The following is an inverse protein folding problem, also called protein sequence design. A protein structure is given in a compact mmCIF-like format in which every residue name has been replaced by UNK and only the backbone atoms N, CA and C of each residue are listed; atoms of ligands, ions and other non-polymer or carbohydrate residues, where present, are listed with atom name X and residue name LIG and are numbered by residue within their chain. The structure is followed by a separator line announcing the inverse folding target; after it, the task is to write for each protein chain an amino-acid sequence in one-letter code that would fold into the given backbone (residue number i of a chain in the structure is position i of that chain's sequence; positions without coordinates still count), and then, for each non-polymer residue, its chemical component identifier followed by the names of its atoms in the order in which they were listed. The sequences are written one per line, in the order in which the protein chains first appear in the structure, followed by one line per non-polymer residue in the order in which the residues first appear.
data_IF_453215341814
#
_entry.id   IF_453215341814
#
_cell.length_a   1.000
_cell.length_b   1.000
_cell.length_c   1.000
_cell.angle_alpha   90.00
_cell.angle_beta   90.00
_cell.angle_gamma   90.00
#
_symmetry.space_group_name_H-M   'P 1'
#
loop_
_entity.id
_entity.type
_entity.pdbx_description
1 polymer ?
#
# COMPACT_ATOMS: atom_id res chain seq x y z
N UNK A 1 5.79 -30.49 -2.67
CA UNK A 1 6.05 -31.63 -1.94
C UNK A 1 6.43 -31.48 -0.05
N UNK A 2 7.92 -30.76 -0.53
CA UNK A 2 8.25 -30.37 1.07
C UNK A 2 7.97 -28.97 1.87
N UNK A 3 7.59 -28.06 0.51
CA UNK A 3 6.67 -26.94 1.07
C UNK A 3 5.80 -27.08 1.43
N UNK A 4 4.61 -27.88 0.68
CA UNK A 4 3.84 -28.06 1.34
C UNK A 4 2.99 -29.16 2.18
N UNK A 5 4.16 -30.06 2.91
CA UNK A 5 4.45 -30.64 3.98
C UNK A 5 4.40 -29.81 5.18
N UNK A 6 5.69 -28.51 4.87
CA UNK A 6 5.77 -27.76 6.02
C UNK A 6 4.61 -27.21 6.09
N UNK A 7 3.62 -26.52 4.88
CA UNK A 7 2.53 -25.92 5.23
C UNK A 7 1.07 -26.01 6.13
N UNK A 8 1.26 -26.98 5.43
CA UNK A 8 0.60 -28.57 6.36
C UNK A 8 0.90 -28.95 7.83
N UNK A 9 2.14 -29.03 7.93
CA UNK A 9 2.91 -29.67 9.46
C UNK A 9 3.56 -28.13 10.03
N UNK A 10 3.06 -27.01 9.75
CA UNK A 10 3.07 -25.81 10.60
C UNK A 10 2.46 -25.78 11.73
N UNK A 11 2.16 -26.29 12.78
CA UNK A 11 2.21 -25.93 14.26
C UNK A 11 2.48 -24.30 14.44
N UNK A 12 0.97 -23.58 14.38
CA UNK A 12 1.63 -22.29 14.41
C UNK A 12 1.62 -21.62 15.80
N UNK A 13 1.51 -22.68 16.50
CA UNK A 13 1.63 -22.85 18.42
C UNK A 13 3.56 -23.30 18.80
N UNK A 14 4.14 -23.60 17.42
CA UNK A 14 5.35 -23.95 17.51
C UNK A 14 6.16 -22.68 16.81
N UNK A 15 7.15 -22.18 18.46
CA UNK A 15 7.74 -21.17 18.09
C UNK A 15 8.75 -20.56 17.39
N UNK A 16 9.31 -21.77 16.16
CA UNK A 16 10.01 -21.83 15.19
C UNK A 16 9.15 -20.51 14.06
N UNK A 17 7.87 -21.11 13.52
CA UNK A 17 7.38 -20.13 12.88
C UNK A 17 6.00 -19.25 13.45
N UNK A 18 6.46 -18.49 14.67
CA UNK A 18 5.18 -17.12 15.13
C UNK A 18 5.72 -16.24 14.29
N UNK A 19 6.91 -15.97 13.37
CA UNK A 19 7.17 -14.48 12.63
C UNK A 19 5.95 -15.38 11.18
N UNK A 20 6.44 -16.39 11.18
CA UNK A 20 4.89 -16.43 9.85
C UNK A 20 3.62 -16.55 10.42
N UNK A 21 3.47 -16.80 11.33
CA UNK A 21 1.99 -17.10 12.15
C UNK A 21 1.47 -15.69 12.21
N UNK A 22 2.23 -14.26 12.54
CA UNK A 22 1.99 -13.06 12.39
C UNK A 22 2.05 -12.38 11.23
N UNK A 23 2.45 -12.99 10.58
CA UNK A 23 2.39 -12.37 8.79
C UNK A 23 2.32 -13.13 7.36
N UNK A 24 0.76 -14.04 8.18
CA UNK A 24 0.06 -15.52 7.61
C UNK A 24 -0.52 -14.96 5.87
N UNK A 25 -1.02 -13.49 6.38
CA UNK A 25 -1.83 -13.16 5.18
C UNK A 25 -0.63 -12.63 4.08
N UNK A 26 -0.04 -12.14 4.21
CA UNK A 26 1.59 -11.70 3.36
C UNK A 26 1.68 -13.29 2.51
N UNK A 27 2.21 -14.64 3.51
CA UNK A 27 2.55 -15.57 3.30
C UNK A 27 1.69 -16.13 2.35
N UNK A 28 0.63 -16.25 2.44
CA UNK A 28 -0.44 -17.06 1.91
C UNK A 28 -0.35 -16.43 0.16
N UNK A 29 -0.71 -14.97 -0.02
CA UNK A 29 -0.52 -13.72 -1.29
C UNK A 29 0.66 -14.37 -2.02
N UNK A 30 1.76 -14.65 -1.01
CA UNK A 30 3.10 -14.56 -1.92
C UNK A 30 3.20 -15.96 -2.68
N UNK A 31 2.46 -17.00 -1.99
CA UNK A 31 2.34 -18.57 -2.41
C UNK A 31 1.66 -18.82 -3.78
N UNK A 32 0.15 -17.49 -2.96
CA UNK A 32 -0.57 -17.58 -4.35
C UNK A 32 -0.33 -17.38 -5.69
N UNK A 33 0.53 -16.18 -5.41
CA UNK A 33 1.40 -15.33 -6.74
C UNK A 33 2.03 -16.10 -7.33
N UNK A 34 2.88 -17.17 -6.22
CA UNK A 34 3.94 -18.44 -7.41
C UNK A 34 3.20 -19.11 -8.05
N UNK A 35 2.33 -19.45 -6.80
CA UNK A 35 1.69 -20.54 -7.71
C UNK A 35 0.67 -20.88 -9.10
N UNK A 36 -0.06 -19.29 -9.42
CA UNK A 36 -0.38 -18.21 -9.93
C UNK A 36 0.38 -19.11 -11.57
N UNK A 37 2.02 -18.34 -11.30
CA UNK A 37 3.10 -18.13 -12.13
C UNK A 37 3.59 -19.21 -12.27
N UNK A 38 3.89 -20.37 -11.31
CA UNK A 38 3.85 -21.64 -11.91
C UNK A 38 3.27 -22.65 -12.90
N UNK A 39 2.50 -22.28 -12.38
CA UNK A 39 0.96 -22.56 -12.99
C UNK A 39 0.97 -22.57 -14.69
N UNK A 40 1.40 -21.05 -15.05
CA UNK A 40 1.25 -20.46 -15.97
C UNK A 40 2.46 -20.86 -17.43
N UNK A 41 3.27 -21.28 -16.69
CA UNK A 41 4.78 -21.65 -17.24
C UNK A 41 4.69 -23.41 -17.43
N UNK A 42 4.47 -24.30 -16.53
CA UNK A 42 4.49 -25.79 -16.09
C UNK A 42 3.56 -26.42 -16.78
N UNK A 43 1.97 -25.71 -16.11
CA UNK A 43 0.55 -26.45 -16.70
C UNK A 43 0.81 -27.44 -16.04
N UNK A 44 1.25 -27.27 -14.91
CA UNK A 44 1.40 -28.76 -13.75
C UNK A 44 -0.22 -28.22 -12.67
N UNK A 45 -1.13 -29.11 -13.31
CA UNK A 45 -1.99 -29.11 -12.33
C UNK A 45 -2.11 -28.84 -10.51
N UNK A 46 -1.00 -29.10 -9.96
CA UNK A 46 -0.96 -29.21 -8.66
C UNK A 46 -0.54 -27.82 -8.73
N UNK A 47 -0.12 -26.78 -9.16
CA UNK A 47 0.08 -25.36 -8.69
C UNK A 47 -1.23 -24.90 -8.85
N UNK A 48 -2.68 -25.20 -10.07
CA UNK A 48 -3.62 -24.80 -9.56
C UNK A 48 -4.33 -25.31 -8.71
N UNK A 49 -4.14 -26.55 -8.09
CA UNK A 49 -4.67 -26.97 -6.91
C UNK A 49 -4.26 -25.95 -5.67
N UNK A 50 -2.74 -26.09 -5.47
CA UNK A 50 -2.59 -25.34 -4.25
C UNK A 50 -3.55 -23.35 -4.49
N UNK A 51 -2.96 -23.17 -5.62
CA UNK A 51 -3.74 -21.44 -5.84
C UNK A 51 -4.78 -21.42 -5.33
N UNK A 52 -6.19 -22.46 -5.73
CA UNK A 52 -7.36 -22.86 -4.76
C UNK A 52 -7.40 -22.34 -4.20
N UNK A 53 -6.37 -23.35 -3.45
CA UNK A 53 -5.90 -23.44 -1.68
C UNK A 53 -5.81 -22.27 -1.38
N UNK A 54 -4.72 -21.33 -1.44
CA UNK A 54 -4.54 -19.88 -1.38
C UNK A 54 -5.40 -19.10 -1.46
N UNK A 55 -6.58 -19.06 -2.01
CA UNK A 55 -7.51 -18.14 -2.58
C UNK A 55 -8.66 -18.57 -1.36
N UNK A 56 -8.92 -19.88 -0.79
CA UNK A 56 -9.96 -19.90 0.25
C UNK A 56 -8.88 -19.72 1.50
N UNK A 57 -7.75 -19.46 1.52
CA UNK A 57 -7.17 -19.66 2.65
C UNK A 57 -6.89 -17.81 3.40
N UNK A 58 -6.76 -16.99 2.15
CA UNK A 58 -7.06 -15.89 1.96
C UNK A 58 -8.02 -15.44 2.22
N UNK A 59 -9.17 -15.84 1.74
CA UNK A 59 -10.53 -15.40 2.03
C UNK A 59 -10.99 -15.39 3.19
N UNK A 60 -10.65 -16.89 4.05
CA UNK A 60 -10.98 -17.37 5.54
C UNK A 60 -10.42 -15.95 6.26
N UNK A 61 -9.53 -15.30 6.13
CA UNK A 61 -8.41 -14.42 6.72
C UNK A 61 -9.58 -12.92 6.54
N UNK A 62 -11.05 -12.57 5.65
CA UNK A 62 -11.57 -11.46 5.45
C UNK A 62 -12.64 -11.53 6.77
N UNK A 63 -12.63 -10.68 7.65
CA UNK A 63 -13.57 -9.88 8.08
C UNK A 63 -14.91 -9.55 7.93
N UNK A 64 -15.94 -9.86 8.66
CA UNK A 64 -17.34 -9.82 8.32
C UNK A 64 -17.62 -7.82 8.20
N UNK A 65 -16.59 -7.37 8.62
CA UNK A 65 -16.65 -5.51 8.06
C UNK A 65 -15.86 -5.34 6.96
N UNK A 66 -15.31 -6.33 6.62
CA UNK A 66 -14.65 -6.13 4.94
C UNK A 66 -12.72 -5.64 5.23
N UNK A 67 -12.18 -5.79 6.32
CA UNK A 67 -10.64 -6.04 6.36
C UNK A 67 -10.69 -7.23 6.83
N UNK A 68 -9.01 -7.24 6.27
CA UNK A 68 -8.15 -8.45 6.60
C UNK A 68 -7.44 -8.91 7.76
N UNK A 69 -7.51 -9.67 8.73
CA UNK A 69 -6.43 -10.41 9.16
C UNK A 69 -5.18 -10.10 8.82
N UNK A 70 -3.84 -10.03 9.34
CA UNK A 70 -2.33 -9.73 8.73
C UNK A 70 -2.00 -11.50 9.44
N UNK A 71 -2.73 -11.98 10.49
CA UNK A 71 -2.27 -13.25 11.26
C UNK A 71 -3.03 -13.53 11.08
N UNK A 72 -2.18 -15.38 11.70
CA UNK A 72 -3.73 -16.37 11.47
C UNK A 72 -4.64 -16.48 12.67
N UNK A 73 -3.89 -16.12 13.96
CA UNK A 73 -4.69 -15.96 14.96
C UNK A 73 -6.11 -15.10 15.26
N UNK A 74 -6.38 -13.64 13.94
CA UNK A 74 -7.10 -12.91 13.68
C UNK A 74 -7.42 -11.99 14.61
N UNK A 75 -5.83 -11.57 15.12
CA UNK A 75 -5.76 -9.98 16.27
C UNK A 75 -5.27 -9.38 15.72
N UNK A 76 -4.71 -9.13 14.32
CA UNK A 76 -4.12 -7.55 13.85
C UNK A 76 -4.94 -7.57 12.82
N UNK A 77 -5.82 -6.41 11.94
CA UNK A 77 -5.98 -5.81 11.19
C UNK A 77 -5.10 -5.48 10.61
N UNK A 78 -5.15 -5.58 8.85
CA UNK A 78 -4.89 -5.17 7.77
C UNK A 78 -5.44 -4.19 6.72
N UNK A 79 -5.88 -2.84 6.99
CA UNK A 79 -6.43 -2.54 6.27
C UNK A 79 -6.18 -1.91 5.15
N UNK A 80 -4.99 -2.09 4.63
CA UNK A 80 -4.45 -1.57 3.44
C UNK A 80 -4.35 -2.61 2.40
N UNK A 81 -4.42 -2.42 1.20
CA UNK A 81 -4.23 -2.76 0.11
C UNK A 81 -3.25 -3.78 -0.14
N UNK A 82 -2.81 -4.30 -0.41
CA UNK A 82 -1.45 -5.20 -0.45
C UNK A 82 -1.38 -6.47 -1.51
N UNK A 83 -0.60 -6.42 -1.38
CA UNK A 83 -0.12 -8.63 -2.55
C UNK A 83 -1.51 -9.45 -2.62
N UNK A 84 -2.45 -9.38 -1.09
CA UNK A 84 -3.35 -10.14 -1.00
C UNK A 84 -4.53 -10.21 -2.16
N UNK A 85 -4.86 -8.78 -2.48
CA UNK A 85 -5.89 -8.14 -3.14
C UNK A 85 -5.30 -8.83 -4.56
N UNK A 86 -3.79 -8.31 -5.09
CA UNK A 86 -3.31 -8.82 -6.06
C UNK A 86 -3.59 -10.17 -6.73
N UNK A 87 -2.76 -10.96 -5.71
CA UNK A 87 -3.31 -12.59 -5.78
C UNK A 87 -4.27 -12.92 -6.19
N UNK A 88 -5.41 -12.51 -5.44
CA UNK A 88 -7.16 -12.80 -5.75
C UNK A 88 -7.32 -12.34 -6.66
N UNK A 89 -7.13 -10.88 -7.51
CA UNK A 89 -7.29 -10.71 -8.83
C UNK A 89 -6.58 -11.50 -9.83
N UNK A 90 -5.92 -11.59 -9.42
CA UNK A 90 -4.88 -12.54 -10.85
C UNK A 90 -5.35 -14.07 -10.59
N UNK A 91 -6.08 -14.42 -9.62
CA UNK A 91 -6.85 -15.77 -9.79
C UNK A 91 -7.57 -15.47 -10.37
N UNK A 92 -8.56 -14.11 -9.98
CA UNK A 92 -9.79 -13.68 -11.19
C UNK A 92 -9.92 -14.09 -12.35
N UNK A 93 -8.67 -13.08 -12.76
CA UNK A 93 -8.05 -13.01 -14.50
C UNK A 93 -8.13 -14.19 -15.06
N UNK A 94 -7.19 -15.49 -14.44
CA UNK A 94 -7.18 -16.92 -14.82
C UNK A 94 -8.31 -17.87 -14.63
N UNK A 95 -8.75 -17.40 -14.16
CA UNK A 95 -10.39 -18.35 -14.01
C UNK A 95 -11.21 -17.74 -13.63
N UNK A 96 -11.68 -16.96 -14.58
CA UNK A 96 -12.86 -16.07 -14.21
C UNK A 96 -14.55 -17.12 -14.02
N UNK A 97 -14.86 -18.25 -14.22
CA UNK A 97 -15.77 -19.07 -14.43
C UNK A 97 -15.63 -19.92 -12.82
N UNK A 98 -14.70 -19.83 -12.09
CA UNK A 98 -14.52 -20.11 -10.95
C UNK A 98 -15.53 -20.32 -10.02
N UNK A 99 -16.07 -21.11 -8.85
CA UNK A 99 -16.54 -20.37 -8.09
C UNK A 99 -16.60 -19.40 -7.03
N UNK A 100 -14.99 -20.05 -6.97
CA UNK A 100 -13.76 -18.64 -5.67
C UNK A 100 -14.20 -17.36 -6.46
N UNK A 101 -14.42 -16.82 -7.58
CA UNK A 101 -14.20 -15.92 -8.62
C UNK A 101 -15.46 -14.71 -8.07
N UNK A 102 -16.63 -15.29 -7.83
CA UNK A 102 -17.90 -14.89 -7.06
C UNK A 102 -17.48 -14.42 -5.99
N UNK A 103 -16.55 -15.00 -4.85
CA UNK A 103 -16.52 -14.76 -3.18
C UNK A 103 -15.40 -13.63 -3.52
N UNK A 104 -14.31 -13.57 -5.10
CA UNK A 104 -13.50 -12.61 -4.83
C UNK A 104 -13.98 -11.34 -4.90
N UNK A 105 -14.94 -11.57 -6.25
CA UNK A 105 -15.75 -10.25 -5.93
C UNK A 105 -16.39 -9.90 -4.81
N UNK A 106 -17.20 -10.28 -3.97
CA UNK A 106 -17.65 -10.02 -2.35
C UNK A 106 -16.60 -9.58 -2.26
N UNK A 107 -15.04 -10.42 -2.01
CA UNK A 107 -14.26 -10.04 -0.89
C UNK A 107 -13.95 -8.62 -1.51
N UNK A 108 -13.77 -8.01 -2.74
CA UNK A 108 -12.98 -6.52 -3.33
C UNK A 108 -14.30 -5.56 -2.49
N UNK A 109 -15.83 -6.16 -2.84
CA UNK A 109 -17.03 -5.28 -2.48
C UNK A 109 -17.14 -5.28 -1.11
N UNK A 110 -16.46 -6.13 0.15
CA UNK A 110 -16.49 -5.70 1.67
C UNK A 110 -15.45 -5.08 1.94
N UNK A 111 -14.39 -5.16 1.22
CA UNK A 111 -12.83 -4.35 1.46
C UNK A 111 -13.16 -3.12 0.75
N UNK A 112 -14.24 -2.65 0.16
CA UNK A 112 -13.45 -1.27 -0.69
C UNK A 112 -14.98 -0.51 0.45
N UNK A 113 -16.12 -1.19 0.67
CA UNK A 113 -16.74 -0.70 1.41
C UNK A 113 -16.43 -0.62 3.17
N UNK A 114 -15.32 -1.24 3.22
CA UNK A 114 -14.78 -0.69 4.64
C UNK A 114 -14.29 0.30 4.52
N UNK A 115 -12.71 0.16 3.39
CA UNK A 115 -12.12 1.35 3.10
C UNK A 115 -12.54 2.65 2.92
N UNK A 116 -14.05 2.79 2.48
CA UNK A 116 -14.71 4.24 1.74
C UNK A 116 -14.92 5.20 2.89
N UNK A 117 -14.99 4.81 4.47
CA UNK A 117 -15.01 5.69 5.06
C UNK A 117 -13.62 6.92 5.24
N UNK A 118 -12.61 5.90 5.28
CA UNK A 118 -11.39 6.43 5.22
C UNK A 118 -10.88 8.09 4.63
N UNK A 119 -11.59 7.71 3.25
CA UNK A 119 -11.40 8.91 2.58
C UNK A 119 -12.47 9.68 2.59
N UNK A 120 -13.26 9.81 3.09
CA UNK A 120 -14.33 10.95 3.72
C UNK A 120 -13.44 11.94 4.91
N UNK A 121 -12.61 11.36 5.27
CA UNK A 121 -11.79 11.95 6.76
C UNK A 121 -11.05 13.32 5.86
N UNK A 122 -10.66 13.39 4.39
CA UNK A 122 -9.86 14.76 4.16
C UNK A 122 -10.91 15.06 3.27
N UNK A 123 -10.77 16.40 2.77
CA UNK A 123 -11.81 17.11 1.60
C UNK A 123 -10.67 17.26 0.29
N UNK A 124 -9.21 16.32 0.22
CA UNK A 124 -8.56 15.99 -0.72
C UNK A 124 -8.60 14.43 -1.00
N UNK A 125 -9.38 13.62 -0.24
CA UNK A 125 -10.07 12.33 -0.83
C UNK A 125 -8.87 11.11 -0.91
N UNK A 126 -7.66 11.46 -0.47
CA UNK A 126 -6.49 10.09 -0.11
C UNK A 126 -7.20 9.88 1.00
N UNK A 127 -6.56 8.39 1.07
CA UNK A 127 -6.80 7.31 2.17
C UNK A 127 -6.27 8.52 3.45
N UNK A 128 -7.32 8.38 4.53
CA UNK A 128 -6.99 8.42 6.00
C UNK A 128 -6.42 7.33 6.84
N UNK A 129 -6.40 7.01 8.21
CA UNK A 129 -6.40 6.00 9.04
C UNK A 129 -6.82 5.95 10.32
N UNK A 130 -6.59 5.21 11.28
CA UNK A 130 -6.69 5.23 12.55
C UNK A 130 -5.35 5.13 13.08
N UNK A 131 -4.92 6.35 14.09
CA UNK A 131 -4.13 6.19 15.51
C UNK A 131 -3.55 5.09 16.00
N UNK A 132 -2.77 4.77 16.81
CA UNK A 132 -2.44 3.77 18.21
C UNK A 132 -3.63 3.92 19.18
N UNK A 133 -4.55 5.02 19.48
CA UNK A 133 -5.55 5.02 20.46
C UNK A 133 -6.79 4.66 19.68
N UNK A 134 -7.46 4.63 18.27
CA UNK A 134 -8.16 3.94 17.51
C UNK A 134 -8.91 5.45 17.10
N UNK A 135 -8.52 6.82 17.39
CA UNK A 135 -8.75 7.50 16.76
C UNK A 135 -8.36 7.93 14.50
N UNK A 136 -9.64 8.89 14.51
CA UNK A 136 -9.19 8.91 12.91
C UNK A 136 -8.34 9.25 12.73
N UNK A 137 -7.51 9.50 11.82
CA UNK A 137 -6.33 10.90 11.22
C UNK A 137 -6.48 10.57 9.78
N UNK A 138 -6.48 12.32 8.98
CA UNK A 138 -6.99 12.52 7.91
C UNK A 138 -5.25 11.90 7.30
N UNK A 139 -4.37 12.36 8.27
CA UNK A 139 -2.98 11.69 7.45
C UNK A 139 -2.49 10.85 8.62
N UNK A 140 -3.06 9.59 8.28
CA UNK A 140 -2.70 8.39 9.09
C UNK A 140 -0.59 8.26 8.50
N UNK A 141 0.18 7.79 9.88
CA UNK A 141 1.25 7.37 10.01
C UNK A 141 1.77 5.75 8.39
N UNK A 142 0.87 4.99 8.21
CA UNK A 142 0.98 4.14 7.68
C UNK A 142 0.32 4.03 6.62
N UNK A 143 -0.89 4.71 6.41
CA UNK A 143 -1.95 4.69 5.24
C UNK A 143 -1.76 5.76 4.14
N UNK A 144 -1.14 6.96 4.78
CA UNK A 144 -0.84 7.89 4.06
C UNK A 144 1.01 7.99 3.25
N UNK A 145 1.07 6.41 3.18
CA UNK A 145 2.41 6.52 2.51
C UNK A 145 2.14 6.56 0.93
N UNK A 146 2.99 7.09 0.05
CA UNK A 146 2.95 7.03 -0.89
C UNK A 146 3.03 5.48 -2.05
N UNK A 147 3.68 4.34 -1.14
CA UNK A 147 3.83 3.00 -1.34
C UNK A 147 2.38 2.42 -0.91
N UNK A 148 1.03 3.20 -0.02
CA UNK A 148 0.38 2.37 0.36
C UNK A 148 -0.76 2.85 -0.48
N UNK A 149 -0.70 4.42 -0.74
CA UNK A 149 -1.31 5.15 -1.44
C UNK A 149 -1.69 4.61 -3.30
N UNK A 150 -0.44 4.61 -3.21
CA UNK A 150 -0.27 3.04 -4.81
C UNK A 150 -1.29 1.99 -5.06
N UNK A 151 -0.57 1.53 -3.87
CA UNK A 151 -1.58 0.12 -3.60
C UNK A 151 -3.44 0.72 -3.28
N UNK A 152 -3.36 1.71 -2.74
CA UNK A 152 -5.56 2.05 -2.34
C UNK A 152 -5.33 2.54 -3.80
N UNK A 153 -5.08 3.07 -4.54
CA UNK A 153 -4.90 3.53 -6.21
C UNK A 153 -4.87 1.81 -7.48
N UNK A 154 -4.63 0.89 -6.99
CA UNK A 154 -4.86 -0.13 -7.61
C UNK A 154 -5.69 -0.91 -7.51
N UNK A 155 -6.26 -1.15 -5.59
CA UNK A 155 -6.97 -1.52 -5.05
C UNK A 155 -8.59 -1.26 -5.87
N UNK A 156 -8.25 -0.33 -5.49
CA UNK A 156 -9.70 1.16 -5.80
C UNK A 156 -10.38 0.79 -7.45
N UNK A 157 -9.32 0.73 -8.13
CA UNK A 157 -9.34 0.66 -9.39
C UNK A 157 -9.86 -0.77 -9.61
N UNK A 158 -9.45 -1.73 -9.46
CA UNK A 158 -9.57 -2.68 -8.90
C UNK A 158 -11.24 -3.61 -9.29
N UNK A 159 -11.54 -2.93 -8.24
CA UNK A 159 -12.93 -2.75 -7.18
C UNK A 159 -13.51 -2.16 -8.17
N UNK A 160 -13.63 -0.69 -9.15
CA UNK A 160 -14.18 -0.08 -10.17
C UNK A 160 -14.75 -1.24 -11.37
N UNK A 161 -13.74 -1.83 -11.69
CA UNK A 161 -13.61 -3.05 -13.03
C UNK A 161 -14.57 -3.84 -12.39
N UNK A 162 -14.20 -4.58 -11.10
CA UNK A 162 -14.81 -5.81 -10.67
C UNK A 162 -16.80 -4.99 -10.50
N UNK A 163 -16.85 -4.43 -9.72
CA UNK A 163 -18.18 -3.81 -9.41
C UNK A 163 -18.94 -2.78 -10.04
N UNK A 164 -18.24 -2.95 -11.26
CA UNK A 164 -18.92 -1.30 -12.35
C UNK A 164 -19.07 -0.17 -11.64
N UNK A 165 -18.45 0.48 -10.56
CA UNK A 165 -18.94 1.54 -9.98
C UNK A 165 -18.10 2.37 -10.02
N UNK A 166 -18.30 3.40 -10.83
CA UNK A 166 -17.23 4.91 -11.05
C UNK A 166 -16.72 5.57 -10.14
N UNK A 167 -17.69 5.93 -8.65
CA UNK A 167 -17.30 6.25 -7.61
C UNK A 167 -15.37 5.82 -6.84
N UNK A 168 -15.65 4.36 -7.64
CA UNK A 168 -14.15 3.45 -7.13
C UNK A 168 -12.83 4.12 -7.41
N UNK A 169 -13.42 4.73 -8.94
CA UNK A 169 -12.01 4.93 -9.88
C UNK A 169 -11.93 6.69 -9.34
N UNK A 170 -13.10 7.20 -9.04
CA UNK A 170 -12.65 8.43 -8.68
C UNK A 170 -11.55 8.59 -7.35
N UNK A 171 -12.17 7.66 -6.33
CA UNK A 171 -11.44 6.97 -5.40
C UNK A 171 -9.58 6.93 -5.34
N UNK A 172 -9.49 5.99 -6.95
CA UNK A 172 -8.18 5.71 -6.59
C UNK A 172 -7.37 6.82 -7.39
N UNK A 173 -8.27 7.73 -8.29
CA UNK A 173 -7.49 8.61 -8.74
C UNK A 173 -7.01 9.86 -7.48
N UNK A 174 -7.90 10.10 -6.49
CA UNK A 174 -7.41 10.73 -5.61
C UNK A 174 -6.12 10.68 -4.66
N UNK A 175 -5.99 9.35 -4.97
CA UNK A 175 -4.62 8.37 -4.17
C UNK A 175 -3.83 8.67 -4.96
N UNK A 176 -3.15 8.95 -6.44
CA UNK A 176 -2.80 9.28 -7.16
C UNK A 176 -2.29 10.80 -7.17
N UNK A 177 -3.27 11.41 -7.24
CA UNK A 177 -3.36 13.08 -7.09
C UNK A 177 -2.78 13.37 -6.23
N UNK A 178 -2.63 12.83 -4.91
CA UNK A 178 -2.33 13.52 -3.74
C UNK A 178 -0.89 13.06 -3.84
N UNK A 179 -0.56 11.86 -4.58
CA UNK A 179 0.95 11.86 -4.74
C UNK A 179 1.84 13.02 -5.49
N UNK A 180 0.99 13.43 -6.67
CA UNK A 180 1.37 14.81 -7.89
C UNK A 180 1.14 15.73 -7.58
N UNK A 181 0.96 16.14 -6.11
CA UNK A 181 0.77 17.47 -5.62
C UNK A 181 -0.82 18.26 -5.51
N UNK A 182 -2.00 16.94 -5.73
CA UNK A 182 -3.36 17.66 -5.36
C UNK A 182 -3.44 17.28 -3.44
N UNK A 183 -2.54 17.73 -2.51
CA UNK A 183 -2.25 18.19 -1.36
C UNK A 183 -2.27 19.04 -0.68
N UNK A 184 -2.37 19.28 0.67
CA UNK A 184 -2.13 20.40 1.29
C UNK A 184 -1.12 21.03 1.41
N UNK A 185 -0.34 20.69 0.69
CA UNK A 185 1.33 21.20 0.78
C UNK A 185 1.82 21.60 -0.29
N UNK A 186 0.82 21.72 -1.41
CA UNK A 186 1.01 22.05 -3.22
C UNK A 186 2.69 21.49 -3.58
N UNK A 187 2.31 20.28 -3.18
CA UNK A 187 3.64 19.57 -3.73
C UNK A 187 3.68 18.22 -4.20
N UNK A 188 4.34 18.37 -5.54
CA UNK A 188 4.57 17.13 -6.23
C UNK A 188 5.67 15.96 -5.31
N UNK A 189 4.95 14.96 -5.03
CA UNK A 189 5.90 13.65 -4.12
C UNK A 189 7.05 13.04 -5.44
N UNK A 190 7.01 13.30 -6.69
CA UNK A 190 7.02 12.75 -7.85
C UNK A 190 7.95 13.44 -8.30
N UNK A 191 9.30 12.86 -8.34
CA UNK A 191 10.60 14.41 -8.44
C UNK A 191 10.39 14.19 -10.81
N UNK A 192 10.48 15.51 -11.03
CA UNK A 192 10.42 16.00 -12.18
C UNK A 192 9.12 15.66 -12.78
N UNK A 193 8.17 16.11 -11.72
CA UNK A 193 6.36 16.25 -12.28
C UNK A 193 5.91 17.19 -11.16
N UNK A 194 5.62 18.59 -11.81
CA UNK A 194 5.08 19.63 -11.07
C UNK A 194 6.36 19.65 -9.82
N UNK A 195 5.61 20.79 -9.25
CA UNK A 195 6.38 21.55 -7.76
C UNK A 195 6.21 20.36 -6.57
N UNK A 196 8.13 20.03 -6.59
CA UNK A 196 8.64 19.29 -5.52
C UNK A 196 9.16 19.93 -4.55
N UNK A 197 9.66 19.55 -3.32
CA UNK A 197 10.40 20.19 -2.18
C UNK A 197 11.45 20.74 -2.01
N UNK A 198 12.40 20.79 -3.17
CA UNK A 198 13.20 21.30 -3.02
C UNK A 198 14.66 20.72 -2.37
N UNK A 199 14.48 19.81 -1.89
CA UNK A 199 15.41 18.88 -0.71
C UNK A 199 15.59 17.40 -1.36
N UNK A 200 15.97 16.62 -1.25
CA UNK A 200 15.97 15.02 -1.35
C UNK A 200 16.78 14.42 0.04
N UNK A 201 16.37 13.39 0.67
CA UNK A 201 17.27 12.52 1.42
C UNK A 201 17.81 11.31 0.17
N UNK A 202 18.75 11.78 -0.55
CA UNK A 202 19.06 10.78 -1.89
C UNK A 202 20.88 11.29 -1.44
N UNK A 203 21.63 10.04 -1.63
CA UNK A 203 23.04 10.68 -1.83
C UNK A 203 23.88 11.10 -2.88
N UNK A 204 23.09 11.09 -4.07
CA UNK A 204 22.98 11.58 -5.50
C UNK A 204 23.67 13.25 -4.94
N UNK A 205 22.77 14.06 -4.26
CA UNK A 205 22.79 15.51 -3.95
C UNK A 205 24.77 15.70 -3.49
N UNK A 206 25.71 14.59 -3.61
CA UNK A 206 27.44 14.90 -3.47
C UNK A 206 28.17 14.13 -4.46
N UNK A 207 27.19 13.91 -5.81
CA UNK A 207 27.82 14.04 -6.83
C UNK A 207 27.99 15.47 -7.90
N UNK A 208 28.98 15.66 -8.46
CA UNK A 208 28.84 16.87 -9.39
C UNK A 208 28.20 17.20 -10.68
N UNK A 209 27.02 17.90 -10.23
CA UNK A 209 26.21 18.41 -11.26
C UNK A 209 24.92 17.57 -10.50
N UNK A 210 24.54 17.10 -9.78
CA UNK A 210 23.30 16.31 -9.02
C UNK A 210 23.01 16.93 -7.47
N UNK A 211 23.31 18.21 -7.31
CA UNK A 211 23.61 18.63 -5.70
C UNK A 211 22.21 18.86 -5.94
N UNK A 212 20.93 19.00 -6.57
CA UNK A 212 19.63 18.95 -6.20
C UNK A 212 18.72 17.55 -5.74
N UNK A 213 20.10 16.54 -5.70
CA UNK A 213 19.32 15.34 -5.71
C UNK A 213 18.50 14.73 -6.33
N UNK A 214 17.88 15.31 -7.52
CA UNK A 214 16.64 15.17 -8.03
C UNK A 214 16.94 13.68 -8.28
N UNK A 215 15.80 13.01 -8.35
CA UNK A 215 16.15 11.15 -9.53
C UNK A 215 14.87 11.54 -9.83
N UNK A 216 14.56 11.48 -11.52
CA UNK A 216 13.67 11.64 -11.98
C UNK A 216 12.50 10.71 -12.35
N UNK A 217 11.48 11.17 -11.54
CA UNK A 217 10.36 9.51 -11.40
C UNK A 217 10.57 9.38 -10.57
N UNK A 218 11.49 9.42 -9.36
CA UNK A 218 11.69 8.65 -8.26
C UNK A 218 10.05 9.79 -7.17
N UNK A 219 9.77 8.52 -6.72
CA UNK A 219 8.72 8.91 -5.70
C UNK A 219 8.91 8.84 -4.35
N UNK A 220 9.00 10.05 -3.30
CA UNK A 220 9.11 10.23 -1.68
C UNK A 220 8.10 9.18 -1.71
N UNK A 221 8.85 9.05 0.58
CA UNK A 221 8.44 8.37 0.98
C UNK A 221 6.24 9.14 1.27
N UNK A 222 6.17 10.07 1.94
CA UNK A 222 4.97 10.57 2.25
C UNK A 222 5.12 12.14 2.56
N UNK A 223 3.43 12.30 3.16
CA UNK A 223 3.61 13.72 4.04
C UNK A 223 3.29 13.15 4.76
N UNK A 224 3.97 13.01 6.21
CA UNK A 224 3.65 13.19 7.49
C UNK A 224 2.56 14.02 8.06
N UNK A 225 1.81 13.60 8.92
CA UNK A 225 0.79 13.85 10.18
C UNK A 225 1.22 14.72 11.32
N UNK A 226 0.68 15.83 11.46
CA UNK A 226 1.64 16.61 12.98
C UNK A 226 0.45 15.86 14.05
N UNK A 227 1.50 15.53 15.20
CA UNK A 227 0.61 15.27 16.25
C UNK A 227 0.01 15.59 17.42
N UNK A 228 0.17 17.32 17.36
CA UNK A 228 0.34 17.99 18.81
C UNK A 228 1.34 17.80 19.97
N UNK A 229 2.25 16.69 19.50
CA UNK A 229 3.20 16.57 20.04
C UNK A 229 4.39 16.51 18.91
N UNK A 230 5.58 15.71 19.31
CA UNK A 230 6.83 15.17 18.45
C UNK A 230 6.56 14.47 17.31
N UNK A 231 7.25 14.84 16.33
CA UNK A 231 6.95 13.72 15.12
C UNK A 231 8.85 13.75 14.73
N UNK A 232 9.22 12.57 14.94
CA UNK A 232 10.68 12.43 14.31
C UNK A 232 10.79 11.92 12.64
N UNK A 233 10.84 12.80 11.98
CA UNK A 233 11.14 12.82 10.38
C UNK A 233 13.11 12.66 9.84
N UNK A 234 13.63 12.92 10.86
CA UNK A 234 14.97 12.35 10.72
C UNK A 234 15.43 10.87 11.23
N UNK A 235 16.72 10.56 11.16
CA UNK A 235 17.28 9.21 11.77
C UNK A 235 17.86 10.43 13.47
N UNK A 236 17.46 9.85 14.57
CA UNK A 236 17.73 10.02 15.81
C UNK A 236 19.12 9.31 16.18
N UNK A 237 19.53 8.40 15.44
CA UNK A 237 21.12 7.61 16.01
C UNK A 237 21.79 8.33 15.54
N UNK A 238 22.21 9.17 14.30
CA UNK A 238 23.22 9.75 13.76
C UNK A 238 23.53 10.96 14.55
N UNK A 239 22.71 11.85 15.06
CA UNK A 239 22.98 13.10 15.94
C UNK A 239 22.38 14.18 14.22
N UNK A 240 21.77 13.92 13.63
CA UNK A 240 21.48 14.76 12.70
C UNK A 240 20.06 14.25 12.54
N UNK A 241 19.18 15.49 13.80
CA UNK A 241 17.81 15.30 13.37
C UNK A 241 16.90 16.49 12.66
N UNK A 242 15.61 15.42 11.85
CA UNK A 242 14.65 16.96 12.04
C UNK A 242 13.25 16.26 12.44
N UNK A 243 12.77 17.28 13.22
CA UNK A 243 11.57 17.15 13.92
C UNK A 243 10.57 17.98 13.72
N UNK A 244 9.42 18.05 13.93
CA UNK A 244 8.01 18.72 13.74
C UNK A 244 7.63 18.87 15.47
N UNK A 245 7.30 19.73 15.79
CA UNK A 245 6.57 19.78 17.07
C UNK A 245 5.70 20.59 17.69
N UNK A 246 4.98 20.10 17.80
CA UNK A 246 3.74 20.97 18.53
C UNK A 246 2.72 21.45 17.41
N UNK A 247 3.02 21.03 16.02
CA UNK A 247 2.10 20.89 14.70
C UNK A 247 0.57 20.80 15.43
N UNK A 248 -0.54 21.43 14.98
CA UNK A 248 -1.81 20.43 15.12
C UNK A 248 -1.65 18.75 14.44
N UNK A 249 -2.47 18.07 14.88
CA UNK A 249 -2.99 16.82 14.50
C UNK A 249 -3.32 16.84 12.94
N UNK A 250 -2.81 16.20 12.19
CA UNK A 250 -2.98 16.04 10.63
C UNK A 250 -2.70 17.53 9.75
N UNK A 251 -1.54 18.66 10.63
CA UNK A 251 -1.01 19.34 9.89
C UNK A 251 -0.14 18.45 8.69
N UNK A 252 0.17 18.82 7.65
CA UNK A 252 0.61 18.45 6.22
C UNK A 252 2.55 18.59 6.79
N UNK A 253 3.58 17.64 6.92
CA UNK A 253 4.94 17.82 7.32
C UNK A 253 5.68 17.19 5.68
N UNK A 254 6.10 17.97 5.32
CA UNK A 254 7.15 17.58 4.81
C UNK A 254 8.31 18.67 4.67
N UNK A 255 9.53 18.13 4.41
CA UNK A 255 10.86 19.16 4.38
C UNK A 255 10.80 19.91 3.39
N UNK A 256 11.14 21.12 3.28
CA UNK A 256 10.80 22.33 2.46
C UNK A 256 12.12 23.30 2.61
N UNK A 257 12.50 23.43 3.71
CA UNK A 257 13.41 24.56 4.20
C UNK A 257 14.90 24.51 3.76
N UNK A 258 15.00 23.62 3.33
CA UNK A 258 16.99 23.60 3.10
C UNK A 258 16.49 22.99 1.11
N UNK A 259 17.77 23.05 0.78
CA UNK A 259 18.39 23.13 -0.62
C UNK A 259 19.05 21.75 -0.98
N UNK A 260 19.12 20.42 -1.98
CA UNK A 260 19.34 19.52 -2.11
C UNK A 260 19.68 18.53 -1.53
N UNK A 261 19.95 18.37 -0.60
CA UNK A 261 19.89 17.31 0.74
C UNK A 261 18.70 17.89 1.83
N UNK A 262 18.43 17.13 3.01
CA UNK A 262 18.02 16.51 3.79
C UNK A 262 17.98 15.14 4.89
N UNK A 263 17.86 15.28 5.88
CA UNK A 263 18.03 13.96 6.90
C UNK A 263 16.32 13.68 7.59
N UNK A 264 15.91 14.54 6.73
CA UNK A 264 14.32 13.90 6.62
C UNK A 264 13.86 13.03 5.90
N UNK A 265 14.23 11.37 5.79
CA UNK A 265 14.15 10.65 5.31
C UNK A 265 12.79 9.91 5.11
N UNK A 266 11.64 10.14 6.46
CA UNK A 266 10.93 9.61 6.54
C UNK A 266 9.93 10.37 5.41
N UNK A 267 10.25 11.51 5.01
CA UNK A 267 8.97 12.40 4.46
C UNK A 267 10.08 12.45 2.95
N UNK A 268 11.10 12.69 2.90
CA UNK A 268 11.73 13.24 1.17
C UNK A 268 12.84 11.86 1.20
N UNK A 269 12.88 10.61 1.78
CA UNK A 269 13.55 9.73 0.83
C UNK A 269 12.91 8.94 -0.10
N UNK A 270 13.50 9.01 -1.86
CA UNK A 270 13.05 7.91 -2.28
C UNK A 270 12.80 6.37 -1.90
N UNK A 271 12.12 6.04 -2.50
CA UNK A 271 11.92 3.97 -2.27
C UNK A 271 11.56 3.78 -3.20
N UNK A 272 11.95 2.70 -3.65
CA UNK A 272 11.68 2.22 -5.01
C UNK A 272 10.15 1.04 -5.54
N UNK A 273 9.51 0.83 -3.86
CA UNK A 273 7.97 0.45 -3.44
C UNK A 273 7.13 1.76 -3.51
N UNK A 274 7.54 2.73 -3.16
CA UNK A 274 6.47 3.99 -3.35
C UNK A 274 6.52 4.41 -5.48
N UNK A 275 7.81 3.98 -5.53
CA UNK A 275 7.46 3.78 -7.59
C UNK A 275 6.81 2.22 -7.89
N UNK A 276 7.29 1.10 -7.39
CA UNK A 276 6.19 0.47 -7.80
C UNK A 276 4.62 0.13 -7.82
N UNK A 277 4.66 0.82 -6.69
CA UNK A 277 2.65 0.99 -6.31
C UNK A 277 2.10 1.53 -6.91
N UNK A 278 2.80 3.03 -7.73
CA UNK A 278 2.47 3.96 -8.47
C UNK A 278 2.36 3.83 -9.77
N UNK A 279 2.94 2.82 -10.27
CA UNK A 279 3.26 2.60 -11.55
C UNK A 279 2.12 1.67 -11.63
N UNK A 280 1.93 0.83 -10.46
CA UNK A 280 1.01 -0.50 -10.42
C UNK A 280 -0.52 0.29 -10.28
N UNK A 281 -0.57 1.28 -9.49
CA UNK A 281 -1.86 1.87 -9.06
C UNK A 281 -2.52 2.64 -10.89
N UNK A 282 -1.59 3.51 -11.55
CA UNK A 282 -1.69 3.90 -12.32
C UNK A 282 -2.25 3.78 -13.41
N UNK A 283 -1.67 2.30 -13.86
CA UNK A 283 -1.71 1.83 -14.88
C UNK A 283 -3.25 0.37 -14.43
N UNK A 284 -3.60 0.09 -13.50
CA UNK A 284 -4.61 -0.05 -13.22
C UNK A 284 -6.26 1.08 -13.07
N UNK A 285 -5.81 1.76 -12.78
CA UNK A 285 -6.66 3.03 -13.00
C UNK A 285 -7.18 3.48 -14.19
N UNK A 286 -5.94 3.55 -15.03
CA UNK A 286 -5.94 3.62 -17.23
C UNK A 286 -6.77 2.67 -17.72
N UNK A 287 -6.76 1.08 -17.10
CA UNK A 287 -7.32 0.34 -17.53
C UNK A 287 -8.81 0.18 -16.84
N UNK A 288 -9.04 0.83 -15.78
CA UNK A 288 -10.43 1.20 -15.16
C UNK A 288 -11.12 2.01 -16.10
N UNK A 289 -10.73 2.94 -16.34
CA UNK A 289 -10.72 3.96 -17.30
C UNK A 289 -11.62 3.74 -18.72
N UNK A 290 -10.89 2.73 -18.94
CA UNK A 290 -11.04 2.55 -20.48
C UNK A 290 -12.24 1.09 -20.46
N UNK A 291 -12.22 0.78 -19.40
CA UNK A 291 -13.19 -0.47 -18.81
C UNK A 291 -14.64 -0.41 -18.19
N UNK A 292 -15.01 0.94 -18.18
CA UNK A 292 -15.91 1.62 -17.55
C UNK A 292 -16.58 3.04 -18.53
#
# INVERSE_FOLDING_TARGET
REVQNLATQIDTLNSKYEKEAKTYLSLQAGLLLADLELYCISKDEKYQTDAQQRVQEILSLQDSQGFFYSDYSRSTQQIGCGFHLVGLYEFFKQNPTSKLSVKIEDAFKRWVEYVSQFFALSSFGQMGGKAEDGSLRNIGYQSTSNKSLGAFAWGLATAAILLREPKYLEMAERQLQWILGFNPADISMMAGVGRGPGCYHHRYCFMEGHEDGVVPGGILNRIAGGTGGVVEIGDLRTGNFVVAENFPVDYPIIDTEVWGWTYAWVTNEYWTLNNAWFIMGALQAEKAMRNM
#
